data_IF_833698802675
#
_entry.id   IF_833698802675
#
_cell.length_a   1.000
_cell.length_b   1.000
_cell.length_c   1.000
_cell.angle_alpha   90.00
_cell.angle_beta   90.00
_cell.angle_gamma   90.00
#
_symmetry.space_group_name_H-M   'P 1'
#
loop_
_entity.id
_entity.type
_entity.pdbx_description
1 polymer ?
#
# COMPACT_ATOMS: atom_id res chain seq x y z
N UNK A 1 10.47 10.61 -9.54
CA UNK A 1 9.08 10.98 -8.88
C UNK A 1 8.23 10.31 -9.70
N UNK A 2 7.27 9.01 -8.84
CA UNK A 2 6.59 8.21 -9.23
C UNK A 2 5.67 9.24 -9.92
N UNK A 3 5.24 9.46 -11.51
CA UNK A 3 4.18 10.28 -11.87
C UNK A 3 2.25 9.33 -11.55
N UNK A 4 1.64 10.12 -11.52
CA UNK A 4 0.38 9.12 -10.63
C UNK A 4 -0.15 9.19 -12.48
N UNK A 5 -1.01 7.80 -12.51
CA UNK A 5 -1.32 7.56 -13.89
C UNK A 5 -2.73 8.80 -14.11
N UNK A 6 -2.86 9.35 -14.71
CA UNK A 6 -4.41 10.26 -15.59
C UNK A 6 -5.68 9.58 -15.03
N UNK A 7 -6.62 10.51 -14.30
CA UNK A 7 -7.60 10.09 -14.04
C UNK A 7 -8.66 9.56 -15.00
N UNK A 8 -8.04 10.93 -16.50
CA UNK A 8 -8.91 10.26 -17.68
C UNK A 8 -8.57 8.52 -18.50
N UNK A 9 -7.35 8.60 -17.92
CA UNK A 9 -6.62 6.45 -18.09
C UNK A 9 -7.49 5.75 -17.33
N UNK A 10 -7.81 6.02 -16.23
CA UNK A 10 -8.92 5.30 -15.30
C UNK A 10 -10.13 5.19 -15.85
N UNK A 11 -10.79 6.17 -15.82
CA UNK A 11 -12.08 6.29 -16.94
C UNK A 11 -12.31 5.31 -17.69
N UNK A 12 -11.39 5.58 -18.93
CA UNK A 12 -11.08 4.07 -19.87
C UNK A 12 -10.90 3.16 -19.48
N UNK A 13 -10.22 2.67 -18.58
CA UNK A 13 -9.78 1.51 -18.20
C UNK A 13 -11.21 0.73 -17.51
N UNK A 14 -12.15 1.66 -16.92
CA UNK A 14 -13.58 1.02 -15.92
C UNK A 14 -14.67 1.07 -17.57
N UNK A 15 -14.26 1.61 -18.77
CA UNK A 15 -15.18 1.50 -20.18
C UNK A 15 -14.39 0.07 -20.69
N UNK A 16 -13.22 -0.32 -20.21
CA UNK A 16 -12.45 -1.54 -21.17
C UNK A 16 -11.56 -1.21 -22.08
N UNK A 17 -11.01 0.16 -22.22
CA UNK A 17 -10.10 0.23 -22.93
C UNK A 17 -8.69 -0.19 -23.10
N UNK A 18 -8.25 -1.00 -24.20
CA UNK A 18 -7.41 -2.21 -24.36
C UNK A 18 -5.68 -1.17 -24.18
N UNK A 19 -6.01 0.09 -24.64
CA UNK A 19 -4.50 0.79 -24.71
C UNK A 19 -4.38 1.79 -23.27
N UNK A 20 -5.67 2.19 -22.31
CA UNK A 20 -5.54 2.31 -21.24
C UNK A 20 -5.05 0.95 -20.14
N UNK A 21 -5.64 -0.12 -20.21
CA UNK A 21 -5.20 -1.11 -20.14
C UNK A 21 -3.09 -1.11 -19.81
N UNK A 22 -3.02 -1.13 -21.20
CA UNK A 22 -1.86 -1.25 -21.53
C UNK A 22 -0.55 -0.50 -20.59
N UNK A 23 -1.25 0.93 -21.06
CA UNK A 23 -0.91 2.56 -20.21
C UNK A 23 -0.72 1.99 -18.46
N UNK A 24 -1.96 1.60 -18.21
CA UNK A 24 -1.90 1.41 -16.63
C UNK A 24 -0.75 0.04 -16.24
N UNK A 25 -0.65 -1.16 -17.26
CA UNK A 25 0.24 -2.14 -16.88
C UNK A 25 1.89 -1.57 -17.14
N UNK A 26 2.32 -1.07 -18.21
CA UNK A 26 3.37 -0.55 -18.26
C UNK A 26 4.09 0.73 -16.76
N UNK A 27 3.24 1.47 -16.46
CA UNK A 27 3.32 1.92 -15.40
C UNK A 27 3.39 1.44 -14.28
N UNK A 28 2.54 0.53 -13.79
CA UNK A 28 2.34 -0.33 -12.89
C UNK A 28 3.12 -1.64 -12.08
N UNK A 29 4.03 -2.44 -13.31
CA UNK A 29 4.54 -3.63 -13.75
C UNK A 29 5.33 -3.74 -12.67
N UNK A 30 6.64 -2.79 -12.67
CA UNK A 30 7.91 -3.04 -11.99
C UNK A 30 7.34 -2.78 -10.27
N UNK A 31 6.53 -1.98 -9.85
CA UNK A 31 6.41 -1.39 -8.44
C UNK A 31 5.64 -2.30 -8.40
N UNK A 32 4.96 -3.27 -8.73
CA UNK A 32 4.12 -4.72 -7.90
C UNK A 32 4.94 -5.59 -8.39
N UNK A 33 5.70 -5.78 -9.30
CA UNK A 33 6.80 -7.28 -9.30
C UNK A 33 7.56 -7.15 -7.87
N UNK A 34 8.08 -5.69 -7.90
CA UNK A 34 9.07 -5.42 -6.41
C UNK A 34 8.36 -5.66 -5.55
N UNK A 35 6.99 -5.44 -5.09
CA UNK A 35 6.24 -5.00 -4.28
C UNK A 35 6.03 -7.08 -4.02
N UNK A 36 5.25 -7.63 -5.08
CA UNK A 36 5.42 -8.98 -4.51
C UNK A 36 6.41 -9.91 -4.45
N UNK A 37 7.43 -9.51 -5.17
CA UNK A 37 9.10 -10.32 -4.82
C UNK A 37 9.24 -10.13 -3.55
N UNK A 38 9.11 -8.88 -3.10
CA UNK A 38 9.54 -8.58 -1.54
C UNK A 38 9.06 -9.55 -0.72
N UNK A 39 7.91 -9.66 -0.94
CA UNK A 39 6.79 -10.91 -0.05
C UNK A 39 7.14 -12.38 0.09
N UNK A 40 6.99 -12.78 -1.49
CA UNK A 40 7.00 -14.02 -1.99
C UNK A 40 8.32 -14.67 -1.74
N UNK A 41 9.93 -13.52 -2.27
CA UNK A 41 11.02 -13.99 -2.44
C UNK A 41 11.13 -15.23 -3.29
N UNK A 42 10.48 -15.49 -4.47
CA UNK A 42 10.28 -16.57 -5.47
C UNK A 42 9.87 -15.97 -6.22
N UNK A 43 10.44 -15.90 -7.68
CA UNK A 43 10.77 -14.98 -9.40
C UNK A 43 9.29 -15.79 -9.70
N UNK A 44 9.28 -17.09 -9.72
CA UNK A 44 7.88 -17.62 -10.52
C UNK A 44 6.88 -17.28 -9.82
N UNK A 45 6.58 -17.47 -8.80
CA UNK A 45 5.15 -17.31 -7.91
C UNK A 45 5.10 -15.70 -7.88
N UNK A 46 6.01 -14.97 -7.99
CA UNK A 46 6.26 -13.53 -8.43
C UNK A 46 5.41 -13.19 -9.60
N UNK A 47 5.98 -13.82 -10.72
CA UNK A 47 5.13 -13.12 -11.80
C UNK A 47 4.14 -13.81 -11.87
N UNK A 48 3.51 -15.08 -11.84
CA UNK A 48 2.40 -15.24 -12.11
C UNK A 48 1.28 -14.84 -10.73
N UNK A 49 1.55 -14.46 -9.54
CA UNK A 49 0.71 -13.64 -8.77
C UNK A 49 0.98 -12.16 -9.46
N UNK A 50 1.61 -12.01 -10.10
CA UNK A 50 2.07 -10.29 -10.84
C UNK A 50 0.44 -9.96 -11.66
N UNK A 51 0.58 -11.53 -12.75
CA UNK A 51 -0.54 -11.93 -13.67
C UNK A 51 -1.95 -11.46 -13.21
N UNK A 52 -2.00 -12.43 -12.19
CA UNK A 52 -3.08 -12.41 -11.26
C UNK A 52 -3.42 -11.10 -10.91
N UNK A 53 -2.63 -10.70 -10.21
CA UNK A 53 -3.15 -8.93 -10.32
C UNK A 53 -3.54 -8.28 -11.04
N UNK A 54 -2.93 -8.27 -12.24
CA UNK A 54 -3.54 -7.31 -13.58
C UNK A 54 -4.93 -7.72 -14.07
N UNK A 55 -5.17 -9.30 -13.59
CA UNK A 55 -6.43 -10.02 -14.15
C UNK A 55 -7.22 -9.15 -13.36
N UNK A 56 -7.11 -9.34 -12.40
CA UNK A 56 -8.20 -9.06 -11.27
C UNK A 56 -8.05 -7.10 -11.15
N UNK A 57 -7.85 -6.74 -11.25
CA UNK A 57 -7.26 -4.96 -11.65
C UNK A 57 -8.66 -4.97 -12.86
N UNK A 58 -8.01 -5.40 -13.72
CA UNK A 58 -9.13 -5.34 -15.22
C UNK A 58 -10.53 -5.55 -14.83
N UNK A 59 -10.48 -6.63 -13.80
CA UNK A 59 -12.22 -7.27 -13.94
C UNK A 59 -13.00 -6.62 -12.84
N UNK A 60 -12.18 -5.97 -11.56
CA UNK A 60 -12.49 -5.60 -10.16
C UNK A 60 -12.74 -3.72 -10.44
N UNK A 61 -11.64 -3.13 -11.48
CA UNK A 61 -11.98 -1.67 -11.92
C UNK A 61 -13.05 -1.26 -11.96
N UNK A 62 -13.77 -1.56 -12.34
CA UNK A 62 -15.69 -1.15 -12.29
C UNK A 62 -16.11 -0.55 -11.29
N UNK A 63 -15.64 -1.49 -10.27
CA UNK A 63 -16.36 -1.42 -8.96
C UNK A 63 -15.60 -0.13 -8.30
N UNK A 64 -14.15 0.60 -8.40
CA UNK A 64 -13.92 1.49 -7.73
C UNK A 64 -14.15 2.96 -8.22
N UNK A 65 -15.20 3.16 -7.24
CA UNK A 65 -16.22 4.57 -7.03
C UNK A 65 -15.09 5.71 -7.13
N UNK A 66 -14.03 5.84 -7.01
CA UNK A 66 -13.21 7.02 -6.09
C UNK A 66 -11.98 7.15 -7.52
N UNK A 67 -11.37 7.27 -8.50
CA UNK A 67 -10.64 6.92 -9.62
C UNK A 67 -8.98 7.38 -8.84
N UNK A 68 -8.98 8.29 -7.26
CA UNK A 68 -8.05 9.15 -7.62
C UNK A 68 -7.20 8.20 -6.12
N UNK A 69 -8.19 6.94 -5.97
CA UNK A 69 -7.71 6.22 -5.20
C UNK A 69 -6.93 4.78 -5.64
N UNK A 70 -6.96 4.87 -7.00
CA UNK A 70 -6.30 3.56 -7.56
C UNK A 70 -5.39 3.27 -7.51
N UNK A 71 -3.97 3.97 -6.99
CA UNK A 71 -3.47 3.75 -6.66
C UNK A 71 -2.76 3.32 -5.52
N UNK A 72 -3.51 3.53 -4.62
CA UNK A 72 -3.37 2.60 -3.43
C UNK A 72 -4.47 1.57 -4.21
N UNK A 73 -5.42 1.55 -4.23
CA UNK A 73 -6.29 0.01 -4.65
C UNK A 73 -5.21 -0.96 -4.93
N UNK A 74 -4.85 -0.71 -6.38
CA UNK A 74 -3.99 -1.95 -6.68
C UNK A 74 -2.76 -2.02 -6.17
N UNK A 75 -2.35 -1.26 -5.90
CA UNK A 75 -1.18 -1.68 -4.54
C UNK A 75 -1.76 -2.72 -3.78
N UNK A 76 -2.93 -3.05 -2.97
CA UNK A 76 -3.78 -3.45 -2.13
C UNK A 76 -4.03 -5.10 -2.67
N UNK A 77 -4.57 -5.17 -3.87
CA UNK A 77 -4.52 -6.53 -4.74
C UNK A 77 -3.33 -7.00 -4.64
N UNK A 78 -2.82 -6.59 -5.20
CA UNK A 78 -1.03 -7.17 -5.01
C UNK A 78 -0.39 -7.96 -4.16
N UNK A 79 -0.37 -6.88 -2.87
CA UNK A 79 -0.20 -7.37 -1.56
C UNK A 79 -1.01 -8.68 -1.12
N UNK A 80 -2.22 -8.26 -0.80
CA UNK A 80 -2.96 -9.54 -0.61
C UNK A 80 -3.40 -10.99 -1.43
N UNK A 81 -3.02 -11.11 -2.53
CA UNK A 81 -2.83 -12.06 -3.37
C UNK A 81 -1.17 -12.75 -2.72
N UNK A 82 0.02 -11.55 -3.09
CA UNK A 82 1.31 -12.43 -2.05
C UNK A 82 1.23 -12.38 -1.17
N UNK A 83 0.45 -12.40 0.05
CA UNK A 83 0.39 -12.54 1.68
C UNK A 83 -0.32 -13.90 1.39
N UNK A 84 -1.38 -13.82 0.90
CA UNK A 84 -2.31 -14.81 0.69
C UNK A 84 -1.46 -16.37 -0.21
N UNK A 85 -0.54 -15.96 -1.05
CA UNK A 85 -0.08 -17.09 -1.40
C UNK A 85 1.23 -17.76 -0.45
N UNK A 86 1.48 -17.17 0.26
CA UNK A 86 3.17 -17.54 1.70
C UNK A 86 1.92 -17.90 2.97
N UNK A 87 1.15 -17.42 3.07
CA UNK A 87 0.23 -18.10 4.76
C UNK A 87 0.59 -19.36 5.07
N UNK A 88 1.29 -19.69 5.54
CA UNK A 88 1.38 -20.72 6.52
C UNK A 88 0.11 -20.52 7.58
N UNK A 89 -0.29 -22.06 7.90
CA UNK A 89 -1.75 -22.42 8.94
C UNK A 89 -1.27 -22.13 10.16
N UNK A 90 -1.84 -20.90 10.65
CA UNK A 90 -2.10 -20.47 12.04
C UNK A 90 -1.41 -19.17 11.81
N UNK A 91 -0.60 -18.54 10.81
CA UNK A 91 0.15 -16.89 10.87
C UNK A 91 -0.62 -16.08 10.28
N UNK A 92 -1.50 -15.05 11.63
CA UNK A 92 -1.79 -13.76 11.52
C UNK A 92 -1.33 -12.79 10.85
N UNK A 93 -0.87 -12.26 9.54
CA UNK A 93 -1.04 -11.38 9.18
C UNK A 93 -2.06 -10.34 9.18
N UNK A 94 -1.21 -9.47 9.15
CA UNK A 94 -1.87 -7.60 9.49
C UNK A 94 -3.17 -7.59 9.49
N UNK A 95 -3.84 -7.04 10.55
CA UNK A 95 -5.34 -6.54 10.30
C UNK A 95 -5.44 -6.09 9.18
N UNK A 96 -6.47 -6.41 8.37
CA UNK A 96 -7.00 -5.32 6.96
C UNK A 96 -7.34 -4.76 7.39
N UNK A 97 -7.82 -3.78 8.72
CA UNK A 97 -8.27 -2.30 9.10
C UNK A 97 -6.67 -1.44 8.58
N UNK A 98 -5.77 -1.94 9.01
CA UNK A 98 -4.27 -1.11 8.86
C UNK A 98 -4.16 -0.53 7.32
N UNK A 99 -4.13 -1.40 6.13
CA UNK A 99 -3.98 -0.82 5.20
C UNK A 99 -5.52 -0.11 4.34
N UNK A 100 -6.84 -0.24 4.98
CA UNK A 100 -7.91 0.17 5.07
C UNK A 100 -7.64 1.78 5.13
N UNK A 101 -7.18 2.38 6.08
CA UNK A 101 -6.86 3.77 6.70
C UNK A 101 -5.55 4.02 5.39
N UNK A 102 -4.61 3.33 4.48
CA UNK A 102 -3.46 4.09 3.96
C UNK A 102 -4.29 4.20 2.34
N UNK A 103 -5.60 3.22 1.79
CA UNK A 103 -6.42 2.98 0.60
C UNK A 103 -7.55 4.30 0.64
N UNK A 104 -7.54 5.06 2.23
CA UNK A 104 -8.55 6.02 2.50
C UNK A 104 -8.31 7.63 1.72
N UNK A 105 -6.99 7.34 1.56
CA UNK A 105 -6.44 9.14 0.96
C UNK A 105 -5.78 9.45 -0.91
N UNK A 106 -6.56 10.61 -1.09
CA UNK A 106 -6.41 10.78 -2.55
C UNK A 106 -5.05 11.39 -2.84
N UNK A 107 -4.39 11.55 -1.50
CA UNK A 107 -2.54 11.73 -2.08
C UNK A 107 -1.78 10.93 -1.26
N UNK A 108 -1.35 10.01 -1.66
CA UNK A 108 0.19 9.63 -0.90
C UNK A 108 1.34 10.58 -0.71
N UNK A 109 1.18 11.88 -0.87
CA UNK A 109 2.06 12.52 -0.71
C UNK A 109 2.03 13.28 0.78
N UNK A 110 1.02 13.67 0.80
CA UNK A 110 0.67 13.94 2.54
C UNK A 110 0.50 12.69 3.90
N UNK A 111 0.40 11.31 3.41
CA UNK A 111 0.64 10.23 3.79
C UNK A 111 2.28 9.95 4.30
N UNK A 112 3.01 10.17 3.17
CA UNK A 112 4.58 10.00 3.18
C UNK A 112 5.15 11.31 3.82
N UNK A 113 4.53 12.53 3.87
CA UNK A 113 4.95 13.66 4.89
C UNK A 113 4.40 13.29 6.16
N UNK A 114 3.53 12.76 6.90
CA UNK A 114 2.74 12.37 8.25
C UNK A 114 4.07 11.26 8.54
N UNK A 115 4.00 10.21 7.39
CA UNK A 115 5.47 9.50 8.06
C UNK A 115 6.46 9.68 8.35
N UNK A 116 7.05 10.80 8.06
CA UNK A 116 8.08 11.43 8.13
C UNK A 116 8.35 12.29 9.35
N UNK A 117 7.32 13.19 9.74
CA UNK A 117 7.29 14.11 10.70
C UNK A 117 6.49 13.14 12.22
N UNK A 118 6.18 11.90 11.97
CA UNK A 118 5.93 11.57 13.49
C UNK A 118 6.30 10.27 14.13
N UNK A 119 6.69 9.73 12.91
CA UNK A 119 8.06 8.37 13.39
C UNK A 119 9.02 8.30 13.75
N UNK A 120 9.92 8.11 15.32
CA UNK A 120 11.02 7.71 15.12
C UNK A 120 12.08 7.07 13.87
N UNK A 121 12.71 7.24 13.81
CA UNK A 121 14.10 6.53 12.52
C UNK A 121 13.67 5.04 12.49
N UNK A 122 13.35 4.31 13.69
CA UNK A 122 13.27 3.01 13.70
C UNK A 122 11.95 2.41 13.29
N UNK A 123 10.98 2.84 13.83
CA UNK A 123 9.61 3.08 13.55
C UNK A 123 9.24 3.21 11.80
N UNK A 124 9.70 4.26 11.31
CA UNK A 124 9.42 4.28 9.78
C UNK A 124 10.57 3.12 9.25
N UNK A 125 11.38 2.72 9.47
CA UNK A 125 12.46 1.53 8.87
C UNK A 125 11.54 0.15 9.11
N UNK A 126 10.84 0.12 10.19
CA UNK A 126 10.19 -1.08 10.38
C UNK A 126 9.17 -1.24 9.13
N UNK A 127 8.02 0.07 9.14
CA UNK A 127 7.08 -0.05 8.31
C UNK A 127 7.37 -0.42 7.20
N UNK A 128 8.58 0.60 6.67
CA UNK A 128 9.33 0.76 5.30
C UNK A 128 9.70 -0.99 4.99
N UNK A 129 10.15 -0.96 5.51
CA UNK A 129 10.78 -2.73 5.43
C UNK A 129 9.32 -3.80 5.22
N UNK A 130 8.67 -3.63 6.15
CA UNK A 130 7.53 -4.39 6.37
C UNK A 130 6.32 -4.36 5.27
N UNK A 131 5.98 -3.02 4.99
CA UNK A 131 5.06 -2.23 3.97
C UNK A 131 5.46 -2.07 2.15
N UNK A 132 6.62 -1.85 2.76
CA UNK A 132 7.39 -1.64 0.91
C UNK A 132 8.00 -2.67 0.58
N UNK A 133 8.97 -3.08 1.47
CA UNK A 133 9.81 -4.31 0.95
C UNK A 133 8.92 -5.52 1.19
N UNK A 134 7.93 -5.81 1.93
CA UNK A 134 7.97 -7.31 2.32
C UNK A 134 8.38 -8.01 3.22
N UNK A 135 9.16 -7.66 3.65
CA UNK A 135 9.75 -8.53 5.01
C UNK A 135 8.78 -8.46 6.17
N UNK A 136 9.13 -9.99 6.32
CA UNK A 136 8.87 -10.55 7.89
C UNK A 136 9.08 -9.37 8.94
N UNK A 137 8.71 -10.19 10.37
CA UNK A 137 9.31 -9.26 11.33
C UNK A 137 10.08 -9.63 11.85
N UNK A 138 10.35 -10.90 11.84
CA UNK A 138 11.92 -11.61 12.03
C UNK A 138 12.69 -11.48 10.85
N UNK A 139 12.29 -11.05 9.82
CA UNK A 139 14.04 -10.60 8.95
C UNK A 139 14.02 -8.93 9.20
N UNK A 140 12.75 -8.49 9.54
CA UNK A 140 13.23 -7.18 10.29
C UNK A 140 14.19 -6.57 11.31
N UNK A 141 13.09 -7.53 12.63
CA UNK A 141 13.83 -8.08 13.82
C UNK A 141 15.85 -8.16 13.48
N UNK A 142 15.90 -9.07 12.90
CA UNK A 142 17.83 -9.52 12.30
C UNK A 142 17.93 -8.28 11.67
N UNK A 143 17.17 -7.57 10.38
CA UNK A 143 18.31 -6.39 10.19
C UNK A 143 18.36 -5.25 11.01
N UNK A 144 17.56 -4.72 11.94
CA UNK A 144 17.18 -3.79 12.50
C UNK A 144 18.10 -4.21 14.23
N UNK A 145 18.37 -5.67 14.07
CA UNK A 145 19.39 -5.76 15.56
C UNK A 145 18.51 -5.51 17.10
N UNK A 146 17.39 -5.67 15.87
CA UNK A 146 15.98 -5.53 17.73
C UNK A 146 14.86 -7.09 18.22
N UNK A 147 14.64 -7.41 19.33
CA UNK A 147 13.90 -8.53 19.29
C UNK A 147 12.74 -8.40 18.90
N UNK A 148 12.41 -9.43 18.30
CA UNK A 148 11.37 -9.49 17.66
C UNK A 148 9.75 -9.41 18.31
N UNK A 149 9.96 -9.43 19.29
CA UNK A 149 8.50 -8.53 20.35
C UNK A 149 8.85 -6.76 20.40
N UNK A 150 9.86 -6.77 20.44
CA UNK A 150 10.18 -5.13 20.51
C UNK A 150 9.92 -4.78 18.52
N UNK A 151 10.52 -5.30 17.62
CA UNK A 151 10.02 -4.59 16.59
C UNK A 151 8.60 -5.35 16.32
N UNK A 152 7.63 -6.05 16.99
CA UNK A 152 5.97 -5.90 16.77
C UNK A 152 5.26 -4.82 17.60
N UNK A 153 5.90 -4.82 18.48
CA UNK A 153 5.64 -3.47 19.41
C UNK A 153 5.73 -2.10 18.77
N UNK A 154 6.98 -1.79 18.17
CA UNK A 154 7.05 -0.62 17.54
C UNK A 154 6.50 -0.63 16.35
N UNK A 155 6.05 -1.37 15.45
CA UNK A 155 5.13 -1.78 14.09
C UNK A 155 4.07 -1.47 14.95
N UNK A 156 3.25 -2.11 16.14
CA UNK A 156 2.07 -1.23 16.47
C UNK A 156 1.86 -0.03 17.16
N UNK A 157 3.17 0.41 17.72
CA UNK A 157 2.96 1.88 17.84
C UNK A 157 2.80 2.87 16.90
N UNK A 158 3.59 2.70 15.53
CA UNK A 158 4.23 3.14 14.32
C UNK A 158 2.27 3.42 14.04
N UNK A 159 1.67 2.24 14.03
CA UNK A 159 0.70 2.29 13.11
C UNK A 159 -0.48 3.30 13.66
N UNK A 160 -0.61 3.24 15.42
CA UNK A 160 -1.19 4.11 16.47
C UNK A 160 -0.95 5.74 16.54
N UNK A 161 0.71 5.79 16.52
CA UNK A 161 1.08 7.36 16.01
C UNK A 161 0.21 7.78 14.80
N UNK A 162 0.57 7.30 13.21
CA UNK A 162 -0.16 7.27 12.57
C UNK A 162 -1.51 7.55 12.63
N UNK A 163 -2.04 6.98 13.11
CA UNK A 163 -3.96 7.13 13.57
C UNK A 163 -4.16 8.41 13.89
N UNK A 164 -3.97 8.30 14.76
CA UNK A 164 -3.83 9.95 15.85
C UNK A 164 -3.56 10.94 15.07
N UNK A 165 -2.22 10.92 14.59
CA UNK A 165 -1.67 12.38 13.82
C UNK A 165 -2.79 12.39 12.38
N UNK A 166 -3.16 11.37 11.98
CA UNK A 166 -4.13 11.68 11.23
C UNK A 166 -5.51 12.35 11.20
N UNK A 167 -5.65 11.94 12.39
CA UNK A 167 -7.42 12.15 13.13
C UNK A 167 -7.27 13.61 13.64
N UNK A 168 -6.39 14.25 13.69
CA UNK A 168 -6.07 16.02 13.89
C UNK A 168 -6.02 17.03 12.95
N UNK A 169 -4.67 15.99 11.97
CA UNK A 169 -4.94 17.15 10.84
C UNK A 169 -6.19 16.88 9.91
N UNK A 170 -7.14 15.85 9.98
CA UNK A 170 -7.96 15.68 9.15
C UNK A 170 -9.25 16.29 9.60
N UNK A 171 -9.10 16.65 10.87
CA UNK A 171 -10.52 17.89 11.27
C UNK A 171 -9.62 19.67 10.79
N UNK A 172 -8.70 19.66 10.77
CA UNK A 172 -7.96 20.82 10.69
C UNK A 172 -7.77 21.21 8.93
N UNK A 173 -7.82 20.77 8.43
CA UNK A 173 -8.53 20.53 6.95
C UNK A 173 -9.69 20.82 6.68
N UNK A 174 -10.66 20.09 6.73
CA UNK A 174 -11.91 20.11 7.14
C UNK A 174 -12.68 21.85 7.55
N UNK A 175 -12.56 21.99 8.51
CA UNK A 175 -12.47 23.32 8.91
C UNK A 175 -12.03 24.40 8.31
N UNK A 176 -10.80 24.47 7.30
CA UNK A 176 -10.04 25.52 6.71
C UNK A 176 -10.57 25.31 5.10
N UNK A 177 -11.43 24.54 4.88
CA UNK A 177 -11.97 24.21 3.51
C UNK A 177 -13.66 25.48 4.06
N UNK A 178 -14.03 24.97 5.12
CA UNK A 178 -15.73 25.95 5.21
C UNK A 178 -15.18 27.52 5.40
N UNK A 179 -13.96 28.04 5.74
CA UNK A 179 -13.68 29.50 5.87
C UNK A 179 -13.34 30.13 5.01
N UNK A 180 -13.48 29.63 3.51
CA UNK A 180 -13.44 30.13 2.39
C UNK A 180 -14.21 30.45 1.02
N UNK A 181 -15.49 30.32 1.90
CA UNK A 181 -16.39 30.70 1.05
C UNK A 181 -17.31 32.26 1.65
#
# INVERSE_FOLDING_TARGET
MFKRLPITTIVSLQAGDEAAFNNMYDHYRDLLYVIIFSITKHVETSQDLLQDTFIKVFTEVKTLKNPLKFHSWIIQIAKNLALNAIKKPGEQLLDETTWNYMGQNDDPSDFISLWHKNLSRIENLIIAYHLVYGLTFQEISHLIESPLTNTHRLYKQALATLKVSYGNEGADNHERLQEKD
#
